data_IF_792879549177
#
_entry.id   IF_792879549177
#
_cell.length_a   1.000
_cell.length_b   1.000
_cell.length_c   1.000
_cell.angle_alpha   90.00
_cell.angle_beta   90.00
_cell.angle_gamma   90.00
#
_symmetry.space_group_name_H-M   'P 1'
#
loop_
_entity.id
_entity.type
_entity.pdbx_description
1 polymer ?
#
# COMPACT_ATOMS: atom_id res chain seq x y z
N UNK A 1 -6.92 34.01 -3.10
CA UNK A 1 -6.19 31.98 -3.03
C UNK A 1 -4.79 32.56 -2.41
N UNK A 2 -4.59 31.41 -0.82
CA UNK A 2 -4.11 31.49 -0.51
C UNK A 2 -3.18 30.42 -1.15
N UNK A 3 -1.59 30.47 -1.63
CA UNK A 3 -0.92 29.32 -1.86
C UNK A 3 -0.83 28.13 -1.44
N UNK A 4 -0.94 27.09 -1.50
CA UNK A 4 -0.74 25.51 -1.03
C UNK A 4 0.40 25.49 -1.55
N UNK A 5 1.37 25.21 -0.46
CA UNK A 5 2.96 25.07 -0.58
C UNK A 5 2.68 23.71 -0.60
N UNK A 6 3.09 23.09 -1.59
CA UNK A 6 3.31 21.50 -2.00
C UNK A 6 3.93 20.31 -0.73
N UNK A 7 3.66 20.59 -0.15
CA UNK A 7 4.37 19.99 1.16
C UNK A 7 3.47 18.31 1.95
N UNK A 8 4.30 17.64 2.48
CA UNK A 8 3.75 16.23 3.32
C UNK A 8 2.83 16.99 4.20
N UNK A 9 0.98 16.46 4.31
CA UNK A 9 0.54 16.48 5.18
C UNK A 9 0.06 15.54 5.65
N UNK A 10 0.52 15.22 7.22
CA UNK A 10 -0.22 14.00 7.88
C UNK A 10 -1.87 13.76 8.22
N UNK A 11 -2.20 14.99 7.50
CA UNK A 11 -3.73 15.12 8.03
C UNK A 11 -4.66 14.50 6.89
N UNK A 12 -4.24 13.65 6.26
CA UNK A 12 -4.88 13.66 4.72
C UNK A 12 -5.88 12.53 5.24
N UNK A 13 -6.16 11.67 5.26
CA UNK A 13 -7.20 10.89 6.20
C UNK A 13 -8.11 11.15 6.76
N UNK A 14 -7.96 12.66 7.16
CA UNK A 14 -9.04 13.34 7.65
C UNK A 14 -10.43 14.04 6.79
N UNK A 15 -9.05 14.27 5.18
CA UNK A 15 -10.11 14.91 3.84
C UNK A 15 -10.47 13.97 3.29
N UNK A 16 -10.16 12.62 3.11
CA UNK A 16 -10.50 11.73 2.74
C UNK A 16 -11.92 11.21 3.46
N UNK A 17 -12.40 10.91 4.96
CA UNK A 17 -13.16 10.78 5.37
C UNK A 17 -13.86 11.98 5.39
N UNK A 18 -14.06 12.92 5.47
CA UNK A 18 -14.62 13.82 5.51
C UNK A 18 -15.35 14.50 3.78
N UNK A 19 -14.53 13.81 2.81
CA UNK A 19 -15.02 13.84 1.40
C UNK A 19 -16.10 12.69 1.06
N UNK A 20 -15.41 11.14 0.99
CA UNK A 20 -16.45 10.42 1.49
C UNK A 20 -17.54 10.23 2.07
N UNK A 21 -17.84 11.04 2.59
CA UNK A 21 -19.17 11.08 4.13
C UNK A 21 -19.91 12.59 3.33
N UNK A 22 -20.13 13.09 2.36
CA UNK A 22 -20.70 14.20 1.88
C UNK A 22 -21.42 12.98 0.73
N UNK A 23 -22.76 13.52 0.87
CA UNK A 23 -24.69 13.43 0.71
C UNK A 23 -24.12 13.34 -1.20
N UNK A 24 -23.73 14.60 -1.70
CA UNK A 24 -23.50 14.81 -3.12
C UNK A 24 -22.14 13.53 -3.82
N UNK A 25 -21.74 13.72 -3.01
CA UNK A 25 -20.07 12.13 -2.96
C UNK A 25 -20.95 10.79 -3.32
N UNK A 26 -21.51 10.46 -2.27
CA UNK A 26 -21.94 8.90 -2.13
C UNK A 26 -23.07 8.96 -2.88
N UNK A 27 -24.30 10.31 -3.51
CA UNK A 27 -24.83 9.90 -4.55
C UNK A 27 -24.28 9.57 -5.85
N UNK A 28 -23.37 10.25 -5.98
CA UNK A 28 -22.34 10.39 -7.60
C UNK A 28 -21.57 9.14 -7.58
N UNK A 29 -21.19 8.20 -6.47
CA UNK A 29 -20.55 6.82 -6.19
C UNK A 29 -21.43 5.86 -6.38
N UNK A 30 -23.10 5.89 -6.33
CA UNK A 30 -24.05 4.95 -6.05
C UNK A 30 -23.99 4.57 -4.81
N UNK A 31 -23.31 4.99 -3.52
CA UNK A 31 -23.50 4.63 -2.22
C UNK A 31 -24.56 4.74 -1.54
N UNK A 32 -25.21 5.68 -1.82
CA UNK A 32 -26.81 5.99 -1.44
C UNK A 32 -27.38 6.57 -2.45
N UNK A 33 -28.60 6.76 -2.30
CA UNK A 33 -29.54 7.49 -2.95
C UNK A 33 -29.71 9.29 -3.14
N UNK A 34 -28.90 9.33 -2.00
CA UNK A 34 -28.74 11.06 -1.66
C UNK A 34 -29.14 11.41 -0.89
N UNK A 35 -30.22 10.37 0.18
CA UNK A 35 -30.75 10.61 1.48
C UNK A 35 -30.28 10.12 2.40
N UNK A 36 -29.91 8.69 2.62
CA UNK A 36 -29.67 7.82 3.76
C UNK A 36 -28.27 7.64 3.74
N UNK A 37 -27.09 8.67 4.03
CA UNK A 37 -25.54 8.36 4.24
C UNK A 37 -25.37 7.12 4.79
N UNK A 38 -24.50 6.66 4.42
CA UNK A 38 -23.77 5.29 4.98
C UNK A 38 -22.52 5.91 5.92
N UNK A 39 -22.50 5.40 6.62
CA UNK A 39 -20.82 6.19 7.49
C UNK A 39 -19.76 5.41 6.78
N UNK A 40 -18.56 5.90 6.53
CA UNK A 40 -17.58 5.68 5.45
C UNK A 40 -16.19 6.15 6.49
N UNK A 41 -15.50 5.32 6.52
CA UNK A 41 -14.12 5.34 7.48
C UNK A 41 -12.86 4.78 5.97
N UNK A 42 -11.51 4.97 6.32
CA UNK A 42 -10.78 4.76 5.79
C UNK A 42 -10.32 2.98 6.43
N UNK A 43 -10.74 2.51 8.11
CA UNK A 43 -10.39 1.16 8.37
C UNK A 43 -11.76 0.81 9.18
N UNK A 44 -11.85 -0.65 8.70
CA UNK A 44 -13.09 -0.91 9.94
C UNK A 44 -12.07 -1.79 11.39
N UNK A 45 -12.03 -1.25 12.31
CA UNK A 45 -11.32 -1.17 13.30
C UNK A 45 -11.53 -2.67 14.01
N UNK A 46 -13.27 -2.88 14.22
CA UNK A 46 -14.06 -4.38 14.30
C UNK A 46 -13.81 -5.03 13.76
N UNK A 47 -13.46 -5.27 12.72
CA UNK A 47 -12.86 -6.27 11.56
C UNK A 47 -11.77 -6.35 11.35
N UNK A 48 -10.76 -6.11 11.82
CA UNK A 48 -9.40 -5.96 12.12
C UNK A 48 -8.98 -6.87 13.35
N UNK A 49 -9.78 -6.45 14.33
CA UNK A 49 -9.86 -7.19 15.82
C UNK A 49 -10.11 -8.46 15.80
N UNK A 50 -11.36 -8.40 14.87
CA UNK A 50 -12.15 -9.99 14.80
C UNK A 50 -11.16 -10.81 13.90
N UNK A 51 -10.28 -10.32 13.18
CA UNK A 51 -9.62 -11.20 11.96
C UNK A 51 -8.90 -12.57 12.66
N UNK A 52 -8.78 -13.97 12.13
CA UNK A 52 -8.02 -14.83 12.57
C UNK A 52 -6.71 -14.78 12.60
N UNK A 53 -6.25 -15.25 13.32
CA UNK A 53 -4.71 -15.96 12.84
C UNK A 53 -3.93 -16.18 12.10
N UNK A 54 -3.33 -14.90 10.97
CA UNK A 54 -2.76 -15.16 9.88
C UNK A 54 -1.69 -16.12 9.48
N UNK A 55 -1.49 -16.89 7.91
CA UNK A 55 -0.98 -17.75 8.25
C UNK A 55 0.77 -17.02 8.24
N UNK A 56 1.97 -17.52 8.53
CA UNK A 56 2.78 -17.45 9.05
C UNK A 56 3.89 -16.70 7.87
N UNK A 57 3.53 -17.34 6.62
CA UNK A 57 4.31 -16.94 5.39
C UNK A 57 3.46 -17.33 4.12
N UNK A 58 3.76 -16.07 3.01
CA UNK A 58 3.86 -16.43 1.78
C UNK A 58 4.01 -17.05 0.74
N UNK A 59 5.76 -17.21 1.27
CA UNK A 59 6.63 -17.29 0.43
C UNK A 59 6.41 -18.66 -0.34
N UNK A 60 5.42 -19.71 0.08
CA UNK A 60 5.21 -21.23 -0.68
C UNK A 60 4.11 -20.63 -1.50
N UNK A 61 3.35 -19.90 -1.55
CA UNK A 61 2.59 -19.05 -2.82
C UNK A 61 3.39 -18.24 -4.15
N UNK A 62 4.69 -17.36 -3.63
CA UNK A 62 5.58 -16.79 -4.21
C UNK A 62 6.44 -18.14 -5.13
N UNK A 63 6.28 -18.88 -4.50
CA UNK A 63 7.22 -19.82 -5.14
C UNK A 63 6.17 -20.59 -6.49
N UNK A 64 5.32 -21.38 -6.01
CA UNK A 64 4.24 -22.05 -7.12
C UNK A 64 4.07 -20.61 -8.10
N UNK A 65 3.98 -19.09 -7.69
CA UNK A 65 4.02 -18.60 -9.07
C UNK A 65 5.08 -18.08 -9.61
N UNK A 66 6.11 -18.42 -9.41
CA UNK A 66 7.33 -18.12 -10.07
C UNK A 66 7.43 -19.54 -10.67
N UNK A 67 7.48 -20.50 -10.71
CA UNK A 67 7.25 -21.58 -11.27
C UNK A 67 6.13 -21.80 -12.36
N UNK A 68 4.77 -20.74 -12.07
CA UNK A 68 3.96 -20.99 -13.30
C UNK A 68 4.47 -19.53 -14.40
N UNK A 69 5.78 -19.32 -13.95
CA UNK A 69 6.11 -18.18 -14.87
C UNK A 69 5.65 -16.98 -14.80
N UNK A 70 5.08 -16.39 -13.94
CA UNK A 70 4.26 -15.38 -13.29
C UNK A 70 5.30 -14.19 -13.24
N UNK A 71 5.46 -12.63 -13.82
CA UNK A 71 5.93 -11.87 -13.90
C UNK A 71 5.31 -11.43 -11.92
N UNK A 72 6.72 -11.23 -11.12
CA UNK A 72 6.29 -10.68 -9.95
C UNK A 72 6.82 -8.97 -9.32
N UNK A 73 6.38 -7.88 -9.09
CA UNK A 73 7.26 -6.69 -8.78
C UNK A 73 6.69 -6.96 -7.52
N UNK A 74 8.33 -6.44 -6.63
CA UNK A 74 8.04 -6.12 -5.06
C UNK A 74 8.57 -4.74 -5.14
N UNK A 75 8.66 -3.98 -4.30
CA UNK A 75 8.83 -2.73 -3.47
C UNK A 75 8.15 -1.95 -2.34
N UNK A 76 9.46 -1.43 -1.52
CA UNK A 76 9.26 -0.85 -0.27
C UNK A 76 10.02 0.70 -0.35
N UNK A 77 9.21 0.95 0.56
CA UNK A 77 9.74 2.38 1.20
C UNK A 77 10.50 2.16 1.92
N UNK A 78 11.67 2.82 1.95
CA UNK A 78 12.79 2.82 2.62
C UNK A 78 13.12 4.02 4.04
N UNK A 79 11.86 4.45 4.28
CA UNK A 79 11.69 4.75 5.79
C UNK A 79 10.30 4.12 6.24
N UNK A 80 9.79 3.04 5.92
CA UNK A 80 8.86 3.17 6.61
C UNK A 80 9.53 1.68 7.27
N UNK A 81 8.87 2.22 9.23
CA UNK A 81 8.95 1.88 10.52
C UNK A 81 8.35 0.36 10.38
N UNK A 82 6.74 0.29 10.02
CA UNK A 82 6.05 -0.79 10.30
C UNK A 82 6.33 -2.06 9.47
N UNK A 83 6.22 -2.16 8.45
CA UNK A 83 7.23 -2.97 7.87
C UNK A 83 8.77 -2.35 6.37
N UNK A 84 9.83 -2.70 7.13
CA UNK A 84 10.54 -2.12 7.03
C UNK A 84 11.13 -2.61 5.87
N UNK A 85 12.13 -2.14 5.13
CA UNK A 85 12.73 -3.00 3.86
C UNK A 85 13.69 -3.95 3.92
N UNK A 86 14.39 -4.05 4.85
CA UNK A 86 14.98 -5.07 5.31
C UNK A 86 14.02 -6.55 5.39
N UNK A 87 12.92 -6.16 6.41
CA UNK A 87 12.07 -7.75 6.32
C UNK A 87 11.99 -8.26 4.94
N UNK A 88 11.72 -7.18 3.83
CA UNK A 88 11.32 -7.80 2.41
C UNK A 88 12.53 -8.53 1.78
N UNK A 89 13.57 -7.86 2.31
CA UNK A 89 15.12 -8.37 1.69
C UNK A 89 15.49 -9.91 2.19
N UNK A 90 15.42 -9.98 3.64
CA UNK A 90 15.23 -11.22 4.27
C UNK A 90 14.44 -12.58 3.57
N UNK A 91 13.14 -11.84 3.63
CA UNK A 91 11.88 -12.84 3.01
C UNK A 91 12.55 -12.98 1.63
N UNK A 92 12.61 -11.98 0.59
CA UNK A 92 13.34 -12.79 -0.78
C UNK A 92 14.20 -13.27 -1.03
N UNK A 93 15.46 -13.25 -0.19
CA UNK A 93 16.67 -13.98 -0.12
C UNK A 93 16.30 -15.38 0.54
N UNK A 94 15.22 -15.36 1.36
CA UNK A 94 15.41 -17.15 1.48
C UNK A 94 14.41 -18.18 0.61
N UNK A 95 14.17 -17.14 -0.40
CA UNK A 95 13.17 -17.98 -1.97
C UNK A 95 14.66 -18.32 -2.78
N UNK A 96 15.82 -18.27 -2.45
CA UNK A 96 16.92 -18.36 -3.17
C UNK A 96 17.37 -18.34 -4.88
N UNK A 97 16.35 -17.50 -5.07
CA UNK A 97 16.42 -17.09 -6.95
C UNK A 97 17.57 -16.09 -7.13
N UNK A 98 18.16 -16.88 -8.34
CA UNK A 98 19.42 -16.77 -9.11
C UNK A 98 19.38 -14.77 -9.49
N UNK A 99 20.47 -14.45 -8.82
CA UNK A 99 19.96 -12.79 -8.95
C UNK A 99 20.93 -12.60 -11.07
N UNK A 100 19.93 -12.18 -11.69
CA UNK A 100 19.99 -12.16 -13.10
C UNK A 100 20.39 -10.16 -13.32
N UNK A 101 20.42 -9.38 -12.36
CA UNK A 101 20.98 -7.99 -12.47
C UNK A 101 21.21 -7.83 -10.73
N UNK A 102 22.27 -7.30 -10.63
CA UNK A 102 23.16 -7.10 -9.69
C UNK A 102 22.01 -5.26 -9.49
N UNK A 103 21.89 -5.39 -7.98
CA UNK A 103 21.54 -3.92 -6.86
C UNK A 103 21.67 -2.56 -7.98
N UNK A 104 21.11 -2.23 -8.17
CA UNK A 104 21.46 -0.45 -8.81
C UNK A 104 20.52 0.54 -8.51
N UNK A 105 20.82 1.98 -8.30
CA UNK A 105 20.14 3.01 -7.86
C UNK A 105 19.27 2.83 -9.42
N UNK A 106 18.18 3.07 -9.40
CA UNK A 106 17.14 4.09 -10.13
C UNK A 106 16.92 5.69 -10.38
N UNK A 107 16.99 6.27 -10.75
CA UNK A 107 16.42 7.70 -11.50
C UNK A 107 15.47 8.26 -11.91
N UNK A 108 14.34 9.12 -11.76
CA UNK A 108 13.95 9.64 -11.65
C UNK A 108 13.71 11.38 -12.03
N UNK A 109 14.05 11.96 -13.08
CA UNK A 109 14.07 13.42 -13.13
C UNK A 109 15.55 13.93 -12.44
N UNK A 110 16.81 13.27 -12.68
CA UNK A 110 18.04 13.62 -11.54
C UNK A 110 17.69 13.18 -10.30
N UNK A 111 16.72 12.61 -9.85
CA UNK A 111 16.53 12.45 -8.25
C UNK A 111 16.97 10.30 -8.28
N UNK A 112 18.11 10.46 -7.59
CA UNK A 112 17.48 9.27 -7.07
C UNK A 112 16.13 8.50 -6.36
N UNK A 113 16.09 7.18 -6.62
CA UNK A 113 14.87 6.95 -5.69
C UNK A 113 15.57 5.30 -5.86
N UNK A 114 15.07 5.14 -4.26
CA UNK A 114 15.53 4.04 -3.37
C UNK A 114 14.43 2.96 -3.57
N UNK A 115 14.56 1.84 -4.34
CA UNK A 115 13.78 0.68 -4.32
C UNK A 115 13.94 -0.62 -3.41
N UNK A 116 13.83 -0.51 -2.29
CA UNK A 116 14.16 -1.69 -1.21
C UNK A 116 14.02 -3.19 -1.36
#
# INVERSE_FOLDING_TARGET
MPRIMGGYDPCLDNYAKAFYNRLDVQKALHVSDGHLLRNWSICNTTMYEGWPQPKPSVLPIYTKLIEAGLRIWIYSGDTDGRVPVLSTRYCLNSLGLSITKSWRPWYHQKQVSYLG
#
